data_IF_108585277994
#
_entry.id   IF_108585277994
#
_cell.length_a   1.000
_cell.length_b   1.000
_cell.length_c   1.000
_cell.angle_alpha   90.00
_cell.angle_beta   90.00
_cell.angle_gamma   90.00
#
_symmetry.space_group_name_H-M   'P 1'
#
loop_
_entity.id
_entity.type
_entity.pdbx_description
1 polymer ?
#
# COMPACT_ATOMS: atom_id res chain seq x y z
N UNK A 1 1.99 -26.42 -0.84
CA UNK A 1 0.82 -25.91 0.12
C UNK A 1 0.87 -24.87 -0.16
N UNK A 2 -1.03 -25.06 -0.46
CA UNK A 2 -1.48 -23.35 -1.39
C UNK A 2 -2.42 -22.56 -0.18
N UNK A 3 -2.84 -23.51 0.95
CA UNK A 3 -3.74 -22.47 1.87
C UNK A 3 -2.89 -22.83 3.49
N UNK A 4 -2.66 -21.37 3.97
CA UNK A 4 -2.30 -21.85 5.32
C UNK A 4 -3.95 -21.74 6.42
N UNK A 5 -3.78 -22.57 7.33
CA UNK A 5 -5.09 -22.13 8.45
C UNK A 5 -3.81 -21.47 9.86
N UNK A 6 -4.41 -20.38 10.00
CA UNK A 6 -3.51 -19.70 10.95
C UNK A 6 -4.02 -19.64 12.14
N UNK A 7 -5.31 -20.27 12.27
CA UNK A 7 -5.78 -21.19 13.64
C UNK A 7 -5.74 -22.08 14.59
N UNK A 8 -4.42 -22.76 14.24
CA UNK A 8 -3.50 -23.64 14.77
C UNK A 8 -2.05 -23.71 14.33
N UNK A 9 -1.21 -24.55 15.11
CA UNK A 9 -0.04 -24.58 14.78
C UNK A 9 0.70 -22.84 15.51
N UNK A 10 2.00 -22.95 15.52
CA UNK A 10 2.89 -21.84 16.17
C UNK A 10 2.30 -20.23 15.41
N UNK A 11 1.96 -19.24 16.42
CA UNK A 11 1.61 -18.16 15.95
C UNK A 11 2.59 -17.43 15.60
N UNK A 12 4.48 -17.34 15.77
CA UNK A 12 5.11 -16.68 15.50
C UNK A 12 5.42 -17.19 14.06
N UNK A 13 5.43 -18.47 13.99
CA UNK A 13 5.92 -19.04 12.45
C UNK A 13 4.62 -18.64 11.56
N UNK A 14 3.49 -18.74 11.82
CA UNK A 14 2.71 -18.23 10.42
C UNK A 14 2.34 -16.55 10.68
N UNK A 15 2.79 -15.70 11.15
CA UNK A 15 3.08 -14.37 11.54
C UNK A 15 4.44 -13.57 10.29
N UNK A 16 5.59 -14.92 10.50
CA UNK A 16 6.69 -14.58 10.15
C UNK A 16 6.41 -15.16 8.40
N UNK A 17 6.08 -16.46 8.43
CA UNK A 17 6.07 -16.58 6.65
C UNK A 17 4.76 -16.55 6.12
N UNK A 18 3.99 -15.40 6.53
CA UNK A 18 2.93 -14.51 5.85
C UNK A 18 4.01 -13.71 5.56
N UNK A 19 4.10 -12.62 6.62
CA UNK A 19 4.94 -11.42 6.05
C UNK A 19 6.09 -11.29 5.12
N UNK A 20 7.06 -11.85 5.62
CA UNK A 20 7.78 -12.02 4.80
C UNK A 20 7.66 -12.07 3.19
N UNK A 21 6.97 -12.61 2.82
CA UNK A 21 6.62 -12.66 1.43
C UNK A 21 5.98 -11.19 0.95
N UNK A 22 5.45 -10.66 1.99
CA UNK A 22 4.86 -9.18 1.63
C UNK A 22 5.65 -8.37 1.38
N UNK A 23 6.52 -8.33 2.83
CA UNK A 23 7.57 -7.50 2.53
C UNK A 23 8.53 -7.35 1.29
N UNK A 24 9.28 -8.55 1.09
CA UNK A 24 9.94 -8.90 -0.37
C UNK A 24 8.89 -8.16 -1.62
N UNK A 25 7.75 -8.73 -1.03
CA UNK A 25 6.65 -8.36 -2.80
C UNK A 25 6.44 -6.74 -2.50
N UNK A 26 6.76 -5.58 -1.68
CA UNK A 26 6.17 -4.50 -1.21
C UNK A 26 7.08 -3.95 -1.49
N UNK A 27 8.70 -4.33 -1.15
CA UNK A 27 9.93 -3.65 -1.49
C UNK A 27 10.25 -4.17 -3.16
N UNK A 28 10.01 -5.27 -3.68
CA UNK A 28 10.16 -5.33 -5.06
C UNK A 28 9.28 -4.64 -5.90
N UNK A 29 8.13 -4.14 -5.69
CA UNK A 29 7.08 -3.17 -6.53
C UNK A 29 7.76 -1.72 -6.03
N UNK A 30 8.43 -1.67 -4.72
CA UNK A 30 8.90 -0.21 -4.76
C UNK A 30 10.23 0.40 -5.25
N UNK A 31 10.84 -0.64 -5.63
CA UNK A 31 12.19 -0.79 -6.37
C UNK A 31 11.85 -0.68 -7.87
N UNK A 32 10.72 -1.46 -8.54
CA UNK A 32 10.38 -1.57 -9.86
C UNK A 32 9.90 -0.42 -10.28
N UNK A 33 9.01 0.64 -9.39
CA UNK A 33 8.71 1.49 -9.68
C UNK A 33 9.22 2.99 -10.17
N UNK A 34 10.42 2.50 -9.21
CA UNK A 34 11.63 3.54 -9.24
C UNK A 34 12.36 3.60 -10.42
N UNK A 35 12.60 1.84 -11.16
CA UNK A 35 13.04 1.69 -12.25
C UNK A 35 12.71 1.99 -13.36
N UNK A 36 11.15 1.75 -13.70
CA UNK A 36 10.48 2.23 -14.51
C UNK A 36 10.47 3.98 -14.75
N UNK A 37 9.93 4.48 -13.68
CA UNK A 37 10.34 6.18 -13.96
C UNK A 37 11.89 6.71 -14.62
N UNK A 38 12.73 5.79 -14.38
CA UNK A 38 13.85 5.97 -14.80
C UNK A 38 14.18 5.65 -16.15
N UNK A 39 13.41 4.59 -16.56
CA UNK A 39 13.25 4.03 -18.12
C UNK A 39 12.54 5.02 -19.18
N UNK A 40 11.21 5.80 -18.50
CA UNK A 40 10.72 6.53 -19.10
C UNK A 40 11.38 7.79 -19.04
N UNK A 41 12.30 8.25 -18.00
CA UNK A 41 12.89 9.33 -17.88
C UNK A 41 14.33 9.32 -18.67
N UNK A 42 14.68 8.20 -18.95
CA UNK A 42 15.99 7.85 -19.51
C UNK A 42 16.21 8.11 -21.44
N UNK A 43 14.68 7.16 -21.55
CA UNK A 43 14.43 6.58 -22.91
C UNK A 43 13.81 7.56 -23.83
N UNK A 44 12.47 8.09 -23.19
CA UNK A 44 11.36 9.04 -23.71
C UNK A 44 11.98 10.43 -23.22
N UNK A 45 12.45 11.15 -22.83
CA UNK A 45 12.50 12.35 -21.80
C UNK A 45 11.91 13.17 -20.72
N UNK A 46 12.51 14.02 -20.59
CA UNK A 46 11.45 14.91 -19.44
C UNK A 46 10.08 15.16 -19.88
N UNK A 47 9.77 15.00 -21.12
CA UNK A 47 8.33 15.25 -20.85
C UNK A 47 7.31 14.15 -21.07
N UNK A 48 7.55 12.77 -21.20
CA UNK A 48 7.05 11.94 -20.74
C UNK A 48 7.34 11.68 -19.35
N UNK A 49 8.05 11.76 -18.33
CA UNK A 49 8.35 12.23 -16.95
C UNK A 49 7.27 13.18 -16.24
N UNK A 50 7.04 14.27 -16.89
CA UNK A 50 6.14 15.34 -16.51
C UNK A 50 4.75 14.81 -17.11
N UNK A 51 4.40 13.92 -17.88
CA UNK A 51 3.07 13.34 -18.46
C UNK A 51 2.90 12.60 -17.09
N UNK A 52 3.95 11.24 -16.96
CA UNK A 52 3.80 10.66 -15.76
C UNK A 52 3.22 11.29 -14.64
N UNK A 53 3.97 12.25 -14.06
CA UNK A 53 3.72 12.47 -12.48
C UNK A 53 2.86 13.55 -12.77
N UNK A 54 1.83 14.05 -13.72
CA UNK A 54 0.21 14.70 -13.41
C UNK A 54 0.24 13.62 -13.81
N UNK A 55 -0.13 12.43 -14.56
CA UNK A 55 -1.26 11.75 -14.50
C UNK A 55 -0.93 10.46 -12.81
N UNK A 56 -0.10 10.50 -12.20
CA UNK A 56 0.07 9.78 -11.17
C UNK A 56 -1.11 10.23 -9.94
N UNK A 57 -1.45 10.97 -9.51
CA UNK A 57 -2.42 11.33 -8.39
C UNK A 57 -3.76 10.63 -8.72
N UNK A 58 -4.00 11.22 -10.42
CA UNK A 58 -5.04 10.56 -10.32
C UNK A 58 -5.27 9.19 -10.40
N UNK A 59 -4.40 8.50 -10.85
CA UNK A 59 -4.15 7.23 -10.79
C UNK A 59 -4.08 6.64 -9.19
N UNK A 60 -3.80 7.14 -8.62
CA UNK A 60 -3.27 6.81 -7.49
C UNK A 60 -4.61 6.47 -6.57
N UNK A 61 -5.39 7.53 -6.74
CA UNK A 61 -6.84 7.92 -6.04
C UNK A 61 -7.92 6.53 -6.86
N UNK A 62 -7.43 6.17 -7.96
CA UNK A 62 -8.01 4.90 -8.41
C UNK A 62 -7.41 3.60 -7.62
N UNK A 63 -6.43 3.45 -7.91
CA UNK A 63 -5.84 2.44 -7.27
C UNK A 63 -5.61 2.22 -5.50
N UNK A 64 -6.04 3.28 -5.03
CA UNK A 64 -6.21 2.87 -3.44
C UNK A 64 -7.85 2.86 -3.52
N UNK A 65 -8.96 3.17 -4.12
CA UNK A 65 -10.42 2.71 -4.35
C UNK A 65 -9.93 0.98 -4.19
N UNK A 66 -9.78 0.48 -5.16
CA UNK A 66 -9.42 -0.98 -5.86
C UNK A 66 -8.96 -0.92 -4.70
N UNK A 67 -7.61 -1.29 -4.09
CA UNK A 67 -6.79 -1.40 -2.87
C UNK A 67 -8.07 -1.90 -1.65
N UNK A 68 -8.37 -1.22 -1.04
CA UNK A 68 -9.31 -0.22 -0.18
C UNK A 68 -10.50 -1.35 -0.44
N UNK A 69 -11.22 -1.68 -1.48
CA UNK A 69 -12.49 -2.31 -1.61
C UNK A 69 -11.89 -4.21 -1.56
N UNK A 70 -10.84 -4.14 -2.28
CA UNK A 70 -9.97 -5.95 -1.95
C UNK A 70 -9.56 -6.21 -1.15
N UNK A 71 -8.91 -5.16 0.27
CA UNK A 71 -8.84 -5.21 1.68
C UNK A 71 -9.73 -5.27 2.35
N UNK A 72 -11.35 -4.96 2.52
CA UNK A 72 -12.39 -4.66 2.86
C UNK A 72 -12.56 -6.65 2.71
N UNK A 73 -13.05 -7.05 1.26
CA UNK A 73 -13.11 -7.59 1.11
C UNK A 73 -12.14 -9.12 1.70
N UNK A 74 -10.70 -8.97 1.78
CA UNK A 74 -9.93 -9.88 2.26
C UNK A 74 -9.73 -10.26 3.56
N UNK A 75 -10.28 -9.28 4.71
CA UNK A 75 -11.08 -9.27 6.15
C UNK A 75 -12.07 -10.36 6.14
N UNK A 76 -13.30 -10.10 5.29
CA UNK A 76 -14.56 -10.88 5.51
C UNK A 76 -13.62 -12.21 5.08
N UNK A 77 -13.16 -12.31 3.94
CA UNK A 77 -12.87 -13.79 3.34
C UNK A 77 -11.89 -14.63 4.53
N UNK A 78 -11.39 -13.36 4.88
CA UNK A 78 -10.28 -14.62 6.11
C UNK A 78 -11.35 -15.01 7.82
N UNK A 79 -12.53 -14.33 7.99
CA UNK A 79 -12.77 -14.57 8.63
C UNK A 79 -13.66 -15.90 8.47
N UNK A 80 -14.34 -15.98 7.21
CA UNK A 80 -15.44 -16.96 6.99
C UNK A 80 -13.89 -18.62 6.78
N UNK A 81 -12.83 -18.05 6.50
CA UNK A 81 -11.95 -19.23 6.43
C UNK A 81 -11.81 -19.55 7.50
N UNK A 82 -11.75 -18.69 8.35
CA UNK A 82 -11.25 -19.35 10.22
C UNK A 82 -12.27 -20.30 10.46
N UNK A 83 -13.54 -19.09 9.62
CA UNK A 83 -14.41 -20.46 10.69
C UNK A 83 -14.85 -21.27 10.10
N UNK A 84 -14.05 -21.64 9.01
CA UNK A 84 -14.68 -22.86 8.18
C UNK A 84 -16.30 -23.11 7.32
N UNK A 85 -16.77 -21.56 7.38
CA UNK A 85 -17.94 -21.65 6.05
C UNK A 85 -17.50 -21.28 4.84
N UNK A 86 -17.15 -22.44 4.03
CA UNK A 86 -16.42 -22.29 2.75
C UNK A 86 -17.45 -21.48 1.94
N UNK A 87 -18.90 -22.21 2.17
CA UNK A 87 -20.33 -21.31 1.12
C UNK A 87 -20.19 -19.71 1.10
N UNK A 88 -19.85 -19.00 2.24
CA UNK A 88 -19.63 -17.45 2.71
C UNK A 88 -18.51 -16.92 1.94
N UNK A 89 -16.75 -17.72 2.32
CA UNK A 89 -16.27 -17.87 1.53
C UNK A 89 -16.22 -17.37 -0.02
N UNK A 90 -17.08 -18.43 -0.75
CA UNK A 90 -17.19 -18.44 -1.98
C UNK A 90 -18.20 -17.19 -3.00
N UNK A 91 -19.46 -16.50 -1.99
CA UNK A 91 -20.30 -16.18 -2.05
C UNK A 91 -19.67 -14.56 -2.34
N UNK A 92 -18.54 -14.41 -0.90
CA UNK A 92 -17.53 -13.09 -0.86
C UNK A 92 -16.75 -12.51 -1.80
N UNK A 93 -16.33 -13.61 -2.54
CA UNK A 93 -15.39 -14.01 -3.46
C UNK A 93 -16.16 -13.99 -4.72
N UNK A 94 -17.53 -14.46 -5.12
CA UNK A 94 -18.31 -13.70 -6.24
C UNK A 94 -18.99 -12.52 -6.38
N UNK A 95 -19.09 -12.23 -4.96
CA UNK A 95 -19.81 -10.50 -5.24
C UNK A 95 -18.67 -10.03 -5.03
N UNK A 96 -17.64 -9.74 -4.29
CA UNK A 96 -16.37 -9.10 -4.87
C UNK A 96 -15.87 -9.08 -6.39
N UNK A 97 -16.00 -9.93 -6.69
CA UNK A 97 -16.01 -10.39 -8.64
C UNK A 97 -16.74 -9.71 -9.85
N UNK A 98 -17.80 -10.09 -9.40
CA UNK A 98 -18.86 -9.37 -9.89
C UNK A 98 -19.12 -7.93 -9.61
N UNK A 99 -19.33 -7.44 -8.49
CA UNK A 99 -18.49 -5.87 -8.16
C UNK A 99 -17.48 -5.40 -8.81
N UNK A 100 -16.39 -5.85 -8.77
CA UNK A 100 -15.23 -5.34 -9.23
C UNK A 100 -15.22 -5.25 -11.30
N UNK A 101 -16.07 -6.23 -11.55
CA UNK A 101 -16.38 -6.40 -12.86
C UNK A 101 -16.78 -5.03 -13.48
N UNK A 102 -17.96 -4.55 -12.63
CA UNK A 102 -18.83 -3.29 -13.09
C UNK A 102 -18.28 -2.34 -12.63
N UNK A 103 -17.65 -2.12 -11.50
CA UNK A 103 -17.12 -1.08 -10.71
C UNK A 103 -15.64 -0.20 -12.14
N UNK A 104 -14.77 -1.85 -12.16
CA UNK A 104 -13.38 -1.25 -13.08
C UNK A 104 -13.65 -0.90 -14.49
N UNK A 105 -15.00 -1.44 -14.82
CA UNK A 105 -15.67 -1.23 -16.27
C UNK A 105 -16.01 0.25 -16.27
N UNK A 106 -16.41 0.75 -15.23
CA UNK A 106 -17.09 1.97 -15.13
C UNK A 106 -15.82 3.17 -15.52
N UNK A 107 -15.05 2.56 -14.10
CA UNK A 107 -13.42 3.60 -14.32
C UNK A 107 -13.22 3.47 -15.46
N UNK A 108 -13.03 2.36 -16.20
CA UNK A 108 -12.23 2.19 -17.75
C UNK A 108 -12.99 3.07 -18.77
N UNK A 109 -14.40 2.88 -19.14
CA UNK A 109 -14.89 4.00 -19.69
C UNK A 109 -14.89 5.17 -19.38
N UNK A 110 -15.40 5.42 -17.98
CA UNK A 110 -15.09 7.13 -18.01
C UNK A 110 -13.75 7.95 -17.62
N UNK A 111 -12.61 6.95 -17.39
CA UNK A 111 -11.01 7.09 -16.99
C UNK A 111 -10.91 7.32 -18.60
N UNK A 112 -11.10 6.50 -19.66
CA UNK A 112 -10.93 6.73 -20.92
C UNK A 112 -11.34 7.75 -21.81
N UNK A 113 -12.53 8.35 -21.29
CA UNK A 113 -13.57 9.45 -22.18
C UNK A 113 -13.22 10.55 -21.40
N UNK A 114 -12.78 11.19 -19.90
CA UNK A 114 -12.74 12.16 -19.60
C UNK A 114 -10.94 12.35 -19.09
N UNK A 115 -10.38 11.51 -19.06
CA UNK A 115 -8.82 11.87 -19.23
C UNK A 115 -8.27 13.08 -19.42
N UNK A 116 -8.72 13.27 -20.22
CA UNK A 116 -8.29 14.57 -20.87
C UNK A 116 -8.73 15.98 -20.50
N UNK A 117 -10.26 16.15 -20.13
CA UNK A 117 -11.13 17.20 -19.28
C UNK A 117 -10.65 16.78 -17.45
N UNK A 118 -10.14 15.91 -17.31
CA UNK A 118 -9.83 16.06 -15.64
C UNK A 118 -8.93 16.68 -15.41
N UNK A 119 -7.64 16.52 -16.09
CA UNK A 119 -6.00 16.89 -16.12
C UNK A 119 -6.37 18.35 -16.78
N UNK A 120 -7.13 18.60 -17.84
CA UNK A 120 -6.99 19.76 -18.32
C UNK A 120 -7.93 20.88 -16.63
N UNK A 121 -8.90 20.40 -16.23
CA UNK A 121 -9.25 20.87 -14.64
C UNK A 121 -8.32 21.10 -13.43
N UNK A 122 -7.26 19.76 -13.91
CA UNK A 122 -6.60 20.29 -13.13
C UNK A 122 -5.17 20.92 -13.37
N UNK A 123 -5.35 21.51 -14.13
CA UNK A 123 -3.95 22.85 -14.46
C UNK A 123 -2.88 22.27 -15.43
N UNK A 124 -3.12 21.07 -15.76
CA UNK A 124 -2.08 20.10 -16.80
C UNK A 124 -1.77 21.51 -17.65
N UNK A 125 -0.04 21.59 -17.99
CA UNK A 125 -0.34 22.28 -19.11
C UNK A 125 -0.21 21.68 -20.86
N UNK A 126 -0.54 22.72 -21.57
CA UNK A 126 -0.99 21.76 -22.75
C UNK A 126 -0.39 21.27 -24.19
N UNK A 127 1.04 21.73 -23.27
CA UNK A 127 2.45 20.86 -24.35
C UNK A 127 2.27 19.50 -23.69
N UNK A 128 2.00 18.98 -22.55
CA UNK A 128 1.89 17.64 -22.19
C UNK A 128 0.21 17.04 -22.15
N UNK A 129 -0.59 18.15 -21.64
CA UNK A 129 -1.57 17.60 -21.67
C UNK A 129 -2.04 16.16 -22.49
N UNK A 130 -1.88 16.06 -23.87
CA UNK A 130 -2.15 15.05 -24.44
C UNK A 130 -1.77 13.79 -24.49
N UNK A 131 -0.60 13.70 -23.87
CA UNK A 131 0.45 12.90 -24.00
C UNK A 131 0.08 11.74 -22.30
N UNK A 132 -0.46 13.16 -21.35
CA UNK A 132 -0.68 12.57 -19.80
C UNK A 132 -1.90 11.96 -20.08
N UNK A 133 -3.01 12.59 -21.25
CA UNK A 133 -4.31 12.27 -20.96
C UNK A 133 -4.28 11.00 -21.90
N UNK A 134 -3.82 10.51 -23.05
CA UNK A 134 -3.60 9.51 -23.75
C UNK A 134 -2.77 8.44 -22.26
N UNK A 135 -1.85 8.31 -21.97
CA UNK A 135 -1.16 7.69 -20.73
C UNK A 135 -2.10 7.02 -19.80
N UNK A 136 -3.37 8.25 -19.41
CA UNK A 136 -3.90 8.36 -18.20
C UNK A 136 -5.18 7.05 -18.80
N UNK A 137 -5.71 7.39 -20.22
CA UNK A 137 -6.62 6.67 -20.43
C UNK A 137 -6.52 5.30 -20.61
N UNK A 138 -5.26 4.66 -21.41
CA UNK A 138 -4.46 3.37 -21.48
C UNK A 138 -4.83 2.67 -19.75
N UNK A 139 -4.14 3.55 -19.08
CA UNK A 139 -4.27 2.97 -17.56
C UNK A 139 -5.51 2.70 -17.13
N UNK A 140 -6.15 3.52 -17.17
CA UNK A 140 -7.70 3.32 -17.20
C UNK A 140 -8.22 2.01 -17.64
N UNK A 141 -8.24 2.06 -19.04
CA UNK A 141 -8.15 0.88 -19.63
C UNK A 141 -8.28 -0.18 -19.47
N UNK A 142 -7.05 -0.49 -18.32
CA UNK A 142 -6.27 -1.52 -17.66
C UNK A 142 -6.51 -1.89 -16.37
N UNK A 143 -7.60 -0.61 -16.21
CA UNK A 143 -8.04 -1.51 -14.45
C UNK A 143 -8.59 -2.60 -14.32
N UNK A 144 -9.50 -3.14 -15.32
CA UNK A 144 -10.11 -4.25 -14.74
C UNK A 144 -9.34 -5.57 -14.53
N UNK A 145 -8.17 -5.05 -15.25
CA UNK A 145 -7.10 -6.11 -14.94
C UNK A 145 -6.37 -5.58 -14.03
N UNK A 146 -5.85 -4.73 -13.56
CA UNK A 146 -5.67 -3.90 -12.31
C UNK A 146 -6.61 -4.45 -10.63
N UNK A 147 -7.58 -4.61 -11.19
CA UNK A 147 -8.78 -4.95 -10.33
C UNK A 147 -8.79 -6.56 -10.30
N UNK A 148 -8.83 -7.19 -10.56
CA UNK A 148 -9.16 -8.90 -10.91
C UNK A 148 -7.53 -9.54 -10.31
N UNK A 149 -6.32 -8.88 -10.33
CA UNK A 149 -5.05 -9.29 -10.22
C UNK A 149 -5.40 -8.91 -8.48
N UNK A 150 -5.81 -7.48 -7.92
CA UNK A 150 -5.91 -7.47 -6.28
C UNK A 150 -7.09 -8.30 -5.94
N UNK A 151 -8.06 -8.29 -6.56
CA UNK A 151 -9.03 -9.01 -5.79
C UNK A 151 -8.78 -10.68 -5.49
N UNK A 152 -8.18 -11.33 -6.29
CA UNK A 152 -7.37 -12.43 -6.52
C UNK A 152 -6.28 -13.05 -5.34
N UNK A 153 -5.53 -11.32 -5.26
CA UNK A 153 -4.70 -11.61 -4.75
C UNK A 153 -4.78 -11.36 -3.20
N UNK A 154 -6.13 -10.52 -3.02
CA UNK A 154 -6.71 -10.34 -1.28
C UNK A 154 -7.46 -11.62 -1.09
N UNK A 155 -8.05 -12.59 -1.62
CA UNK A 155 -8.36 -13.90 -1.76
C UNK A 155 -7.49 -14.85 -1.35
N UNK A 156 -6.40 -15.06 -2.00
CA UNK A 156 -5.28 -15.63 -1.60
C UNK A 156 -4.43 -15.70 -0.48
N UNK A 157 -4.33 -13.98 -0.09
CA UNK A 157 -3.84 -13.70 1.26
C UNK A 157 -4.75 -13.79 2.61
N UNK A 158 -6.16 -14.04 2.26
CA UNK A 158 -7.14 -14.61 3.01
C UNK A 158 -7.26 -15.89 3.77
N UNK A 159 -6.63 -17.09 2.92
CA UNK A 159 -6.23 -18.12 2.75
C UNK A 159 -4.79 -18.63 3.44
N UNK A 160 -4.07 -17.51 3.18
CA UNK A 160 -2.83 -17.36 4.33
C UNK A 160 -2.03 -17.39 3.48
N UNK A 161 -1.86 -17.34 1.67
CA UNK A 161 -1.17 -17.94 1.06
C UNK A 161 -0.35 -16.19 0.49
N UNK A 162 0.04 -15.58 1.33
CA UNK A 162 0.54 -14.54 0.39
C UNK A 162 2.01 -14.55 -0.41
N UNK A 163 2.84 -15.93 -0.67
CA UNK A 163 3.74 -16.37 -1.57
C UNK A 163 3.22 -16.23 -3.08
N UNK A 164 2.64 -16.63 -3.23
CA UNK A 164 1.60 -16.84 -4.69
C UNK A 164 1.57 -15.36 -5.43
N UNK A 165 1.08 -14.35 -4.82
CA UNK A 165 0.38 -12.69 -5.15
C UNK A 165 2.35 -12.68 -5.64
N UNK A 166 2.94 -12.10 -4.67
CA UNK A 166 4.25 -12.06 -4.80
C UNK A 166 4.75 -12.64 -6.07
N UNK A 167 4.69 -13.78 -6.11
CA UNK A 167 5.64 -14.50 -7.38
C UNK A 167 4.91 -13.83 -9.15
N UNK A 168 3.39 -13.78 -8.57
CA UNK A 168 2.99 -12.78 -10.16
C UNK A 168 2.89 -11.45 -10.03
N UNK A 169 3.82 -11.26 -8.86
CA UNK A 169 3.94 -9.47 -8.83
C UNK A 169 5.43 -9.56 -9.50
N UNK A 170 6.03 -10.22 -9.08
CA UNK A 170 7.65 -10.39 -9.57
C UNK A 170 7.76 -10.57 -11.17
N UNK A 171 6.61 -11.65 -11.57
CA UNK A 171 6.58 -11.75 -12.58
C UNK A 171 6.15 -10.52 -13.64
N UNK A 172 5.00 -9.68 -13.31
CA UNK A 172 4.55 -8.85 -13.73
C UNK A 172 5.41 -7.72 -14.20
N UNK A 173 6.16 -7.25 -12.81
CA UNK A 173 7.33 -6.37 -12.95
C UNK A 173 8.26 -6.64 -13.71
N UNK A 174 8.52 -7.54 -14.10
CA UNK A 174 10.02 -8.22 -14.52
C UNK A 174 9.83 -8.28 -16.62
N UNK A 175 8.18 -8.46 -16.40
CA UNK A 175 7.51 -8.91 -17.53
C UNK A 175 7.48 -7.25 -18.58
N UNK A 176 7.32 -6.37 -17.46
CA UNK A 176 6.70 -5.04 -17.50
C UNK A 176 8.07 -4.19 -18.20
N UNK A 177 9.08 -4.12 -17.01
CA UNK A 177 10.76 -3.97 -17.58
C UNK A 177 11.41 -3.97 -18.97
N UNK A 178 11.13 -5.45 -19.09
CA UNK A 178 11.53 -6.16 -20.34
C UNK A 178 11.16 -5.94 -21.75
N UNK A 179 9.27 -5.22 -21.43
CA UNK A 179 8.76 -5.00 -22.65
C UNK A 179 9.04 -3.38 -22.96
N UNK A 180 9.38 -2.74 -21.87
CA UNK A 180 9.82 -1.02 -21.50
C UNK A 180 10.92 -1.06 -22.34
N UNK A 181 12.45 -1.30 -22.33
CA UNK A 181 13.55 -1.75 -22.77
C UNK A 181 13.21 -1.82 -24.09
N UNK A 182 12.61 -3.22 -24.34
CA UNK A 182 12.30 -3.49 -25.82
C UNK A 182 11.67 -2.50 -26.42
N UNK A 183 10.54 -1.98 -26.40
CA UNK A 183 9.64 -0.93 -27.00
C UNK A 183 10.14 0.51 -26.75
N UNK A 184 10.64 0.41 -25.79
CA UNK A 184 10.47 2.40 -25.43
C UNK A 184 12.21 2.12 -25.41
N UNK A 185 13.24 1.36 -25.18
CA UNK A 185 14.55 1.63 -25.04
C UNK A 185 15.13 0.81 -26.59
N UNK A 186 14.69 -0.09 -27.27
CA UNK A 186 15.20 -0.33 -28.17
C UNK A 186 14.46 0.40 -29.62
N UNK A 187 13.11 0.13 -29.73
CA UNK A 187 11.89 0.77 -30.86
C UNK A 187 11.67 2.60 -30.66
N UNK A 188 11.97 3.29 -29.42
CA UNK A 188 11.90 4.27 -29.60
C UNK A 188 10.39 4.62 -29.23
N UNK A 189 9.34 3.96 -28.83
CA UNK A 189 8.12 4.18 -28.72
C UNK A 189 7.66 5.07 -27.45
N UNK A 190 6.78 5.92 -27.38
CA UNK A 190 6.44 7.17 -26.58
C UNK A 190 6.25 6.49 -25.11
N UNK A 191 5.71 7.27 -24.44
CA UNK A 191 5.00 6.97 -22.99
C UNK A 191 3.80 6.17 -23.37
N UNK A 192 2.60 6.47 -24.50
CA UNK A 192 1.94 5.62 -23.98
C UNK A 192 2.03 4.23 -24.11
N UNK A 193 3.37 3.66 -24.78
CA UNK A 193 3.68 2.74 -24.88
C UNK A 193 3.68 1.69 -23.40
N UNK A 194 4.44 2.83 -22.50
CA UNK A 194 4.78 2.53 -21.24
C UNK A 194 3.33 2.09 -20.68
N UNK A 195 2.12 3.24 -20.74
CA UNK A 195 0.88 2.64 -20.34
C UNK A 195 0.39 1.48 -20.95
N UNK A 196 1.05 0.74 -21.98
CA UNK A 196 0.52 -0.81 -23.04
C UNK A 196 1.15 -1.94 -22.00
N UNK A 197 2.44 -1.14 -22.33
CA UNK A 197 3.29 -2.53 -21.46
C UNK A 197 3.01 -2.89 -20.29
N UNK A 198 2.51 -1.43 -19.32
CA UNK A 198 2.34 -2.14 -17.81
C UNK A 198 0.90 -2.53 -17.86
N UNK A 199 -0.74 -2.41 -18.55
CA UNK A 199 -1.48 -2.91 -18.89
C UNK A 199 -1.09 -4.62 -19.28
N UNK A 200 -0.47 -4.85 -20.44
CA UNK A 200 -0.27 -6.10 -20.56
C UNK A 200 0.39 -6.86 -19.70
N UNK A 201 1.15 -6.40 -18.79
CA UNK A 201 2.31 -7.03 -17.48
C UNK A 201 1.04 -7.56 -16.38
N UNK A 202 0.21 -6.38 -16.35
CA UNK A 202 -1.08 -6.44 -15.19
C UNK A 202 -2.06 -7.52 -15.64
N UNK A 203 -2.50 -7.42 -17.02
CA UNK A 203 -3.20 -8.72 -17.36
C UNK A 203 -2.61 -10.27 -17.27
N UNK A 204 -1.34 -10.13 -17.70
CA UNK A 204 -0.95 -11.43 -17.69
C UNK A 204 -0.75 -12.30 -16.24
N UNK A 205 -0.66 -11.18 -15.16
CA UNK A 205 -0.82 -11.31 -14.04
C UNK A 205 -1.60 -11.85 -13.56
N UNK A 206 -2.98 -11.13 -13.77
CA UNK A 206 -4.42 -11.48 -13.22
C UNK A 206 -4.70 -13.02 -13.75
N UNK A 207 -4.62 -12.91 -15.07
CA UNK A 207 -4.80 -14.31 -15.89
C UNK A 207 -4.07 -15.71 -15.40
N UNK A 208 -2.62 -15.52 -14.52
CA UNK A 208 -1.64 -16.03 -13.93
C UNK A 208 -2.44 -16.76 -12.62
N UNK A 209 -2.83 -15.59 -12.18
CA UNK A 209 -3.44 -15.74 -10.62
C UNK A 209 -5.10 -16.25 -10.61
N UNK A 210 -5.73 -16.12 -11.69
CA UNK A 210 -6.61 -16.86 -12.01
C UNK A 210 -6.90 -18.00 -12.50
N UNK A 211 -5.92 -18.60 -13.15
CA UNK A 211 -5.25 -20.17 -13.88
C UNK A 211 -4.72 -20.76 -12.26
N UNK A 212 -3.74 -20.05 -11.54
CA UNK A 212 -3.66 -20.99 -10.36
C UNK A 212 -4.59 -21.59 -8.89
N UNK A 213 -5.57 -19.99 -9.60
CA UNK A 213 -6.42 -20.89 -8.13
C UNK A 213 -7.27 -21.72 -8.52
N UNK A 214 -7.82 -21.40 -10.03
CA UNK A 214 -8.88 -22.89 -10.64
C UNK A 214 -7.62 -24.22 -10.41
N UNK A 215 -6.85 -23.91 -10.55
CA UNK A 215 -5.73 -25.16 -10.57
C UNK A 215 -5.31 -25.81 -8.99
N UNK A 216 -5.25 -24.98 -7.94
CA UNK A 216 -4.38 -25.38 -6.66
C UNK A 216 -5.28 -24.90 -5.64
N UNK A 217 -6.14 -24.20 -6.12
CA UNK A 217 -7.45 -23.99 -4.25
C UNK A 217 -8.26 -24.08 -4.37
N UNK A 218 -9.07 -25.32 -4.99
CA UNK A 218 -10.36 -25.70 -5.01
C UNK A 218 -11.50 -24.82 -4.05
N UNK A 219 -11.39 -24.42 -2.88
CA UNK A 219 -12.23 -23.01 -2.09
C UNK A 219 -12.54 -22.25 -2.47
N UNK A 220 -11.46 -21.74 -3.13
CA UNK A 220 -11.57 -20.19 -3.98
C UNK A 220 -12.18 -20.43 -5.38
N UNK A 221 -12.14 -21.20 -6.13
CA UNK A 221 -12.76 -21.75 -7.37
C UNK A 221 -14.66 -21.53 -7.63
N UNK A 222 -14.59 -20.82 -8.35
CA UNK A 222 -16.59 -20.26 -8.44
C UNK A 222 -16.60 -21.24 -9.92
N UNK A 223 -17.87 -22.04 -9.61
CA UNK A 223 -18.48 -22.86 -11.22
C UNK A 223 -19.19 -21.49 -11.40
N UNK A 224 -20.12 -22.16 -12.91
CA UNK A 224 -20.50 -21.23 -13.45
C UNK A 224 -22.43 -21.06 -12.54
N UNK A 225 -22.40 -21.87 -12.00
CA UNK A 225 -23.72 -21.55 -10.67
C UNK A 225 -23.75 -20.82 -9.46
N UNK A 226 -22.18 -20.15 -9.23
CA UNK A 226 -21.47 -19.80 -7.74
C UNK A 226 -21.99 -18.51 -8.86
N UNK A 227 -21.80 -17.65 -9.32
CA UNK A 227 -21.61 -16.62 -9.35
C UNK A 227 -22.88 -15.66 -9.38
N UNK A 228 -23.04 -15.10 -7.95
CA UNK A 228 -24.04 -14.22 -7.13
C UNK A 228 -23.65 -13.48 -6.63
N UNK A 229 -24.12 -12.43 -6.21
CA UNK A 229 -24.08 -10.92 -5.57
C UNK A 229 -24.83 -10.99 -4.47
N UNK A 230 -23.97 -11.35 -3.14
CA UNK A 230 -24.81 -11.01 -1.96
C UNK A 230 -24.64 -9.60 -1.70
N UNK A 231 -25.93 -8.76 -1.84
CA UNK A 231 -26.25 -7.11 -1.22
C UNK A 231 -25.86 -7.07 0.00
N UNK A 232 -25.77 -7.96 1.06
CA UNK A 232 -25.43 -7.67 2.60
C UNK A 232 -23.73 -7.49 2.44
N UNK A 233 -23.15 -8.96 2.08
CA UNK A 233 -21.56 -9.02 1.79
C UNK A 233 -21.04 -7.82 1.18
N UNK A 234 -21.50 -7.05 -0.13
CA UNK A 234 -21.15 -6.24 -1.30
C UNK A 234 -21.25 -4.89 -0.05
N UNK A 235 -22.58 -4.92 0.96
CA UNK A 235 -22.18 -3.56 1.52
C UNK A 235 -21.57 -3.63 3.23
N UNK A 236 -21.02 -4.83 3.64
CA UNK A 236 -20.01 -4.84 4.29
C UNK A 236 -18.53 -4.86 3.44
N UNK A 237 -18.61 -5.11 2.53
CA UNK A 237 -17.19 -5.10 1.49
C UNK A 237 -16.65 -3.81 1.36
N UNK A 238 -17.89 -3.11 0.87
CA UNK A 238 -17.98 -1.39 0.70
C UNK A 238 -17.71 -0.98 1.72
N UNK A 239 -17.92 -1.02 2.87
CA UNK A 239 -18.30 -0.23 4.50
C UNK A 239 -16.54 0.13 4.93
N UNK A 240 -16.21 -1.53 4.83
CA UNK A 240 -14.73 -2.11 5.44
C UNK A 240 -13.69 -1.36 4.53
N UNK A 241 -13.81 -1.41 2.64
CA UNK A 241 -13.44 -1.07 2.07
C UNK A 241 -13.05 0.68 1.58
N UNK A 242 -14.41 1.07 2.04
CA UNK A 242 -14.28 3.31 2.06
C UNK A 242 -13.57 3.37 2.67
N UNK A 243 -13.84 2.90 3.99
CA UNK A 243 -12.91 3.44 5.29
C UNK A 243 -11.60 3.10 4.95
N UNK A 244 -11.48 2.28 4.37
CA UNK A 244 -9.61 1.48 4.54
C UNK A 244 -8.91 2.43 3.07
N UNK A 245 -9.86 2.61 2.26
CA UNK A 245 -8.94 3.64 0.89
C UNK A 245 -9.11 5.37 1.69
N UNK A 246 -10.14 5.44 2.31
CA UNK A 246 -9.97 7.06 2.82
C UNK A 246 -8.74 7.21 3.77
N UNK A 247 -8.30 5.82 4.71
CA UNK A 247 -7.72 5.69 5.97
C UNK A 247 -5.98 5.94 4.65
N UNK A 248 -6.02 5.09 3.77
CA UNK A 248 -4.92 5.05 3.30
C UNK A 248 -4.80 6.23 2.29
N UNK A 249 -5.73 7.01 1.87
CA UNK A 249 -5.51 8.40 1.06
C UNK A 249 -4.81 9.56 2.33
N UNK A 250 -5.09 9.37 3.47
CA UNK A 250 -4.88 10.47 4.58
C UNK A 250 -3.07 10.89 4.53
N UNK A 251 -2.49 9.37 3.81
CA UNK A 251 -0.81 9.45 4.24
C UNK A 251 -0.66 10.64 3.09
N UNK A 252 -0.66 10.05 1.75
CA UNK A 252 -0.58 11.30 0.45
C UNK A 252 -0.72 12.68 0.89
N UNK A 253 -2.05 12.69 1.27
CA UNK A 253 -2.56 14.29 1.73
C UNK A 253 -1.57 14.70 2.74
N UNK A 254 -1.33 13.94 3.62
CA UNK A 254 -0.46 14.55 4.97
C UNK A 254 0.87 15.42 3.87
N UNK A 255 1.49 13.96 3.04
CA UNK A 255 3.10 14.27 2.60
C UNK A 255 2.83 15.46 1.74
N UNK A 256 1.86 15.90 0.90
CA UNK A 256 1.61 17.20 -0.26
C UNK A 256 1.54 18.33 0.93
N UNK A 257 0.95 18.33 2.28
CA UNK A 257 0.74 19.32 2.92
C UNK A 257 1.80 19.54 3.88
N UNK A 258 2.78 18.92 4.29
CA UNK A 258 3.94 18.84 4.79
C UNK A 258 5.10 19.15 3.85
N UNK A 259 5.26 18.93 2.82
CA UNK A 259 5.87 19.51 1.40
C UNK A 259 5.90 20.88 1.33
N UNK A 260 4.70 21.13 1.51
CA UNK A 260 4.03 22.99 1.55
C UNK A 260 4.58 23.58 2.63
N UNK A 261 5.25 22.65 3.77
CA UNK A 261 5.74 23.89 4.99
C UNK A 261 7.23 23.44 4.63
N UNK A 262 7.81 22.75 3.95
CA UNK A 262 8.95 22.35 3.88
C UNK A 262 9.50 23.08 2.98
N UNK A 263 8.91 23.33 1.79
CA UNK A 263 9.51 24.15 0.29
C UNK A 263 9.78 25.76 0.77
N UNK A 264 9.66 26.62 1.82
CA UNK A 264 9.88 27.81 2.00
C UNK A 264 11.15 27.70 2.74
N UNK A 265 11.56 26.56 3.29
CA UNK A 265 13.09 26.42 3.76
C UNK A 265 13.91 26.39 2.72
N UNK A 266 14.03 26.06 1.56
CA UNK A 266 14.91 26.45 0.60
C UNK A 266 15.34 24.72 -0.04
N UNK A 267 16.14 24.99 -0.79
CA UNK A 267 16.40 23.72 -2.10
C UNK A 267 16.97 22.76 -1.75
N UNK A 268 17.75 22.94 -0.50
CA UNK A 268 18.69 22.15 0.24
C UNK A 268 18.43 21.37 1.31
N UNK A 269 16.98 21.97 1.86
CA UNK A 269 16.22 21.47 2.60
C UNK A 269 14.96 19.91 2.29
N UNK A 270 14.37 20.93 1.12
CA UNK A 270 13.73 19.83 0.11
C UNK A 270 14.42 18.82 -0.61
N UNK A 271 15.65 19.40 -0.85
CA UNK A 271 16.70 17.85 -1.11
C UNK A 271 16.65 17.12 -0.42
N UNK A 272 16.75 17.11 1.05
CA UNK A 272 17.30 16.60 2.43
C UNK A 272 15.61 15.58 2.62
N UNK A 273 14.49 16.21 2.78
CA UNK A 273 13.44 15.82 3.21
C UNK A 273 13.35 14.84 1.89
N UNK A 274 13.60 14.91 0.85
CA UNK A 274 13.09 14.08 0.00
C UNK A 274 13.65 13.01 -0.19
N UNK A 275 15.22 13.04 -0.23
CA UNK A 275 15.93 12.02 0.46
C UNK A 275 15.25 11.34 1.31
N UNK A 276 15.36 11.42 2.36
CA UNK A 276 14.24 11.01 3.54
C UNK A 276 13.35 9.98 3.51
N UNK A 277 12.48 10.74 2.94
CA UNK A 277 11.22 10.67 2.38
C UNK A 277 11.35 9.45 1.56
N UNK A 278 12.28 9.18 0.33
CA UNK A 278 12.26 8.22 -0.05
C UNK A 278 12.99 6.60 0.78
N UNK A 279 13.60 6.99 2.06
CA UNK A 279 14.61 5.95 2.59
C UNK A 279 13.48 5.77 3.56
N UNK A 280 12.30 6.47 3.96
CA UNK A 280 10.86 6.46 4.93
C UNK A 280 10.22 5.89 4.26
N UNK A 281 9.71 5.43 2.90
CA UNK A 281 8.84 4.71 2.17
C UNK A 281 9.42 3.02 2.16
N UNK A 282 10.69 2.77 1.96
CA UNK A 282 11.48 1.81 2.83
C UNK A 282 11.43 1.12 3.99
N UNK A 283 11.25 1.82 4.92
CA UNK A 283 11.61 1.50 6.23
C UNK A 283 10.47 1.35 6.62
N UNK A 284 9.10 1.83 6.54
CA UNK A 284 8.01 1.29 6.60
C UNK A 284 7.22 0.34 6.34
N UNK A 285 8.05 -0.27 4.71
CA UNK A 285 7.03 -1.18 4.21
C UNK A 285 7.25 -2.46 4.52
N UNK A 286 7.94 -3.17 5.72
CA UNK A 286 8.34 -4.19 6.50
C UNK A 286 7.00 -4.00 7.48
N UNK A 287 6.88 -2.64 7.85
CA UNK A 287 5.71 -2.49 9.26
C UNK A 287 4.41 -2.90 9.06
N UNK A 288 4.05 -2.19 8.07
CA UNK A 288 2.73 -2.36 6.94
C UNK A 288 2.24 -3.83 6.58
N UNK A 289 3.16 -4.31 6.09
CA UNK A 289 3.31 -5.70 6.20
C UNK A 289 3.57 -7.04 7.13
N UNK A 290 3.89 -6.53 8.49
CA UNK A 290 3.42 -7.12 9.13
C UNK A 290 2.33 -7.30 10.08
N UNK A 291 1.66 -5.81 10.00
CA UNK A 291 0.25 -5.33 10.31
C UNK A 291 -0.74 -6.15 9.51
N UNK A 292 -0.10 -6.05 7.86
CA UNK A 292 -1.32 -7.05 7.71
C UNK A 292 -1.31 -8.44 7.37
N UNK A 293 -0.08 -9.10 8.09
CA UNK A 293 0.36 -10.27 8.33
C UNK A 293 -0.86 -10.44 9.75
N UNK A 294 -0.67 -9.70 10.87
CA UNK A 294 -1.64 -9.42 12.01
C UNK A 294 -3.35 -9.57 11.97
N UNK A 295 -4.01 -8.80 10.83
CA UNK A 295 -4.68 -7.93 10.10
C UNK A 295 -5.25 -9.82 9.48
N UNK A 296 -4.62 -10.34 8.73
CA UNK A 296 -5.09 -11.88 8.14
C UNK A 296 -5.27 -12.66 9.40
N UNK A 297 -4.02 -12.65 10.27
CA UNK A 297 -4.12 -13.78 11.59
C UNK A 297 -5.53 -13.87 12.49
N UNK A 298 -5.71 -12.26 12.67
CA UNK A 298 -7.07 -12.02 13.64
C UNK A 298 -7.86 -12.03 13.27
N UNK A 299 -8.34 -12.26 11.82
CA UNK A 299 -9.55 -11.87 11.14
C UNK A 299 -9.71 -13.70 11.18
N UNK A 300 -9.07 -14.61 11.04
CA UNK A 300 -9.34 -15.91 10.79
C UNK A 300 -9.18 -16.41 12.19
N UNK A 301 -8.53 -15.89 13.25
CA UNK A 301 -8.90 -16.18 14.38
C UNK A 301 -10.04 -15.77 15.18
N UNK A 302 -10.48 -14.73 15.04
CA UNK A 302 -12.21 -14.33 14.82
C UNK A 302 -12.99 -15.15 14.49
N UNK A 303 -12.82 -15.52 13.18
CA UNK A 303 -13.79 -16.21 12.72
C UNK A 303 -14.03 -17.52 13.06
N UNK A 304 -12.53 -18.33 13.56
CA UNK A 304 -12.62 -19.92 14.86
C UNK A 304 -13.24 -19.36 15.40
N UNK A 305 -13.64 -18.12 16.61
CA UNK A 305 -13.75 -18.10 17.62
C UNK A 305 -12.61 -17.72 18.75
N UNK A 306 -11.59 -18.17 18.56
CA UNK A 306 -10.30 -18.30 18.89
C UNK A 306 -9.76 -17.36 20.10
N UNK A 307 -10.39 -16.55 20.76
CA UNK A 307 -10.37 -15.33 21.70
C UNK A 307 -8.79 -15.44 21.74
N UNK A 308 -8.17 -16.58 23.13
CA UNK A 308 -6.76 -16.41 23.65
C UNK A 308 -5.84 -16.36 22.58
N UNK A 309 -5.76 -17.03 21.38
CA UNK A 309 -5.39 -16.99 20.56
C UNK A 309 -5.09 -15.50 19.43
N UNK A 310 -5.95 -15.03 19.50
CA UNK A 310 -6.15 -13.78 18.98
C UNK A 310 -5.05 -12.55 20.32
N UNK A 311 -5.29 -12.56 21.02
CA UNK A 311 -4.66 -11.94 22.03
C UNK A 311 -3.04 -12.30 22.60
N UNK A 312 -3.03 -13.88 22.38
CA UNK A 312 -1.36 -14.50 21.57
C UNK A 312 -0.80 -13.70 20.45
N UNK A 313 -1.71 -13.56 19.42
CA UNK A 313 -1.16 -13.53 18.06
C UNK A 313 -0.91 -11.96 18.15
N UNK A 314 -1.81 -11.20 18.79
CA UNK A 314 -1.26 -9.33 18.94
C UNK A 314 -0.35 -9.38 19.66
N UNK A 315 0.28 -9.67 20.50
CA UNK A 315 1.33 -9.80 21.12
C UNK A 315 2.33 -9.91 20.44
N UNK A 316 2.09 -11.37 19.92
CA UNK A 316 3.60 -11.57 19.05
C UNK A 316 3.62 -10.39 18.03
N UNK A 317 2.66 -10.30 17.15
CA UNK A 317 3.47 -8.96 16.28
C UNK A 317 3.29 -7.61 16.45
N UNK A 318 2.76 -7.29 17.74
CA UNK A 318 3.98 -6.29 18.21
C UNK A 318 5.60 -6.54 18.86
N UNK A 319 5.50 -7.84 19.09
CA UNK A 319 7.03 -8.25 18.95
C UNK A 319 7.69 -8.19 18.43
N UNK A 320 6.84 -8.95 17.13
CA UNK A 320 8.05 -8.67 15.60
C UNK A 320 8.25 -7.10 15.23
N UNK A 321 6.82 -6.18 15.39
CA UNK A 321 7.19 -5.24 15.36
C UNK A 321 8.55 -4.19 15.63
N UNK A 322 8.62 -4.79 17.03
CA UNK A 322 9.88 -3.90 18.37
C UNK A 322 10.29 -4.71 17.52
N UNK A 323 11.07 -5.98 17.29
CA UNK A 323 12.24 -6.69 16.97
C UNK A 323 12.49 -5.30 15.29
N UNK A 324 12.06 -5.28 14.53
CA UNK A 324 12.15 -4.83 13.64
C UNK A 324 12.23 -3.25 13.44
N UNK A 325 11.62 -2.56 14.18
CA UNK A 325 12.08 -1.47 14.90
C UNK A 325 13.41 -1.20 15.33
N UNK A 326 14.18 -1.47 15.90
CA UNK A 326 15.27 -2.05 17.01
C UNK A 326 16.22 -2.46 15.30
N UNK A 327 15.86 -3.41 14.66
CA UNK A 327 16.81 -3.61 13.43
C UNK A 327 16.75 -2.64 12.28
N UNK A 328 15.89 -1.66 12.52
CA UNK A 328 16.02 -0.60 11.51
C UNK A 328 16.13 0.88 11.77
N UNK A 329 16.34 0.99 13.48
CA UNK A 329 16.82 1.91 14.30
C UNK A 329 18.59 1.90 14.09
N UNK A 330 18.73 0.58 14.43
CA UNK A 330 20.61 0.50 14.37
C UNK A 330 20.85 0.75 13.33
N UNK A 331 20.15 0.02 11.78
CA UNK A 331 20.62 0.32 10.74
C UNK A 331 20.61 1.61 10.10
N UNK A 332 19.53 2.64 10.52
CA UNK A 332 19.68 3.85 9.75
C UNK A 332 21.13 4.55 10.86
N UNK A 333 21.09 4.27 12.08
CA UNK A 333 21.72 5.19 12.84
C UNK A 333 23.20 4.74 12.34
N UNK A 334 23.51 3.76 12.14
CA UNK A 334 24.92 3.30 11.71
C UNK A 334 24.92 4.10 10.23
N UNK A 335 24.40 3.60 9.16
CA UNK A 335 24.78 4.10 8.27
C UNK A 335 23.80 5.19 7.11
N UNK A 336 23.25 6.31 8.29
CA UNK A 336 22.08 6.83 7.84
C UNK A 336 23.12 7.82 6.84
N UNK A 337 24.96 8.87 7.10
CA UNK A 337 25.08 9.39 5.75
C UNK A 337 25.08 8.16 4.33
N UNK A 338 25.72 6.69 4.70
CA UNK A 338 25.98 6.12 3.16
C UNK A 338 24.51 6.14 2.06
N UNK A 339 23.35 6.08 3.25
CA UNK A 339 22.12 5.78 2.97
C UNK A 339 21.62 7.10 2.11
N UNK A 340 21.89 7.88 2.55
CA UNK A 340 21.56 9.79 2.03
C UNK A 340 22.51 10.05 1.04
N UNK A 341 23.57 9.53 0.55
CA UNK A 341 25.14 9.54 -0.72
C UNK A 341 24.18 8.53 -1.63
N UNK A 342 23.30 7.73 -1.06
CA UNK A 342 22.56 6.90 -2.42
C UNK A 342 21.20 7.61 -3.24
N UNK A 343 20.94 8.92 -2.34
CA UNK A 343 20.13 9.84 -3.13
C UNK A 343 20.41 11.47 -3.40
N UNK A 344 21.76 11.65 -3.12
CA UNK A 344 22.25 13.18 -3.44
C UNK A 344 23.24 13.10 -3.91
N UNK A 345 23.39 13.91 -4.84
CA UNK A 345 24.60 13.78 -6.07
C UNK A 345 25.55 14.07 -5.02
N UNK A 346 27.20 13.42 -5.71
CA UNK A 346 28.26 13.98 -5.03
C UNK A 346 28.90 15.87 -5.00
N UNK A 347 29.41 15.54 -3.75
CA UNK A 347 29.53 17.13 -3.38
C UNK A 347 28.54 18.03 -3.00
N UNK A 348 27.35 17.32 -2.52
CA UNK A 348 26.56 17.74 -1.29
C UNK A 348 26.53 17.52 -0.37
N UNK A 349 27.74 17.90 0.51
CA UNK A 349 27.70 17.08 1.98
C UNK A 349 26.85 18.05 3.01
N UNK A 350 26.85 19.38 2.67
CA UNK A 350 25.78 19.78 3.44
C UNK A 350 24.19 19.37 3.30
N UNK A 351 24.03 18.73 1.77
CA UNK A 351 22.71 18.22 2.02
C UNK A 351 22.21 16.93 2.58
N UNK A 352 23.68 15.99 2.73
CA UNK A 352 24.22 15.00 3.30
C UNK A 352 23.78 14.60 4.98
N UNK A 353 24.43 16.05 5.27
CA UNK A 353 24.61 16.34 6.62
C UNK A 353 23.15 16.44 7.41
N UNK A 354 22.42 17.40 6.76
CA UNK A 354 21.09 17.94 7.35
C UNK A 354 19.77 16.51 7.53
N UNK A 355 19.95 15.98 6.28
CA UNK A 355 19.38 14.91 5.65
C UNK A 355 19.94 13.48 7.17
N UNK A 356 21.04 13.42 7.22
CA UNK A 356 21.60 12.41 8.28
C UNK A 356 21.08 12.20 9.25
N UNK A 357 20.85 13.92 10.08
CA UNK A 357 20.40 14.53 11.34
C UNK A 357 19.02 14.29 11.49
N UNK A 358 18.27 14.62 10.48
CA UNK A 358 16.81 14.07 10.27
C UNK A 358 16.66 13.04 10.27
N UNK A 359 17.00 11.87 9.29
CA UNK A 359 17.16 10.47 9.64
C UNK A 359 17.36 10.15 11.06
N UNK A 360 18.36 10.85 11.16
CA UNK A 360 18.80 9.81 12.85
C UNK A 360 17.49 9.84 13.46
N UNK A 361 17.23 10.88 13.60
CA UNK A 361 15.68 11.52 14.72
C UNK A 361 14.61 10.27 14.37
N UNK A 362 14.31 10.43 12.80
CA UNK A 362 12.94 9.69 12.48
C UNK A 362 13.46 8.43 12.74
N UNK A 363 14.52 7.50 12.91
CA UNK A 363 14.79 6.25 13.16
C UNK A 363 14.55 5.63 14.65
N UNK A 364 14.58 6.76 15.44
CA UNK A 364 14.71 6.54 16.88
C UNK A 364 13.00 7.06 17.32
N UNK A 365 12.39 7.36 16.01
CA UNK A 365 10.63 7.32 16.17
C UNK A 365 9.96 6.82 15.80
N UNK A 366 10.47 5.77 14.57
CA UNK A 366 9.94 4.85 14.33
C UNK A 366 9.23 3.39 15.15
N UNK A 367 9.49 3.75 16.33
CA UNK A 367 9.05 3.02 17.45
C UNK A 367 7.76 3.36 17.57
N UNK A 368 7.13 4.69 17.31
CA UNK A 368 5.90 4.81 17.16
C UNK A 368 4.92 4.38 16.26
N UNK A 369 4.88 4.43 14.72
CA UNK A 369 4.66 3.26 13.87
C UNK A 369 4.51 2.04 14.01
N UNK A 370 5.40 1.56 13.94
CA UNK A 370 6.04 -0.11 14.87
C UNK A 370 4.25 -0.19 15.46
N UNK A 371 4.00 0.46 16.62
CA UNK A 371 3.08 0.28 17.36
C UNK A 371 1.71 0.28 16.98
N UNK A 372 1.86 1.56 16.55
CA UNK A 372 0.50 1.86 15.38
C UNK A 372 0.30 0.97 14.37
N UNK A 373 0.82 0.47 13.73
CA UNK A 373 0.57 -0.61 12.83
C UNK A 373 -0.13 -1.78 13.09
N UNK A 374 0.78 -2.33 14.10
CA UNK A 374 0.40 -3.10 15.06
C UNK A 374 -0.66 -3.32 15.80
N UNK A 375 -1.16 -2.50 16.01
CA UNK A 375 -2.67 -1.82 16.55
C UNK A 375 -3.80 -1.55 15.74
N UNK A 376 -3.17 -1.18 14.45
CA UNK A 376 -4.29 -0.93 13.19
C UNK A 376 -4.37 -2.34 12.71
N UNK A 377 -3.18 -3.12 12.69
CA UNK A 377 -3.49 -4.59 12.21
C UNK A 377 -4.88 -5.32 13.06
N UNK A 378 -4.76 -5.09 14.41
CA UNK A 378 -5.70 -6.13 14.94
C UNK A 378 -7.00 -5.24 14.73
N UNK A 379 -7.29 -4.03 15.30
CA UNK A 379 -8.45 -3.21 14.79
C UNK A 379 -8.99 -4.02 12.86
N UNK A 380 -7.86 -3.63 12.26
CA UNK A 380 -8.36 -4.39 10.90
C UNK A 380 -8.31 -5.44 11.10
N UNK A 381 -8.30 -6.58 11.76
CA UNK A 381 -8.53 -8.10 11.41
C UNK A 381 -9.83 -8.56 12.52
N UNK A 382 -10.35 -7.46 13.23
CA UNK A 382 -11.64 -7.42 14.32
C UNK A 382 -12.66 -6.31 13.52
N UNK A 383 -12.63 -6.13 12.17
CA UNK A 383 -13.54 -5.57 11.31
C UNK A 383 -13.93 -4.15 12.15
N UNK A 384 -13.46 -3.51 12.51
CA UNK A 384 -13.22 -2.44 13.22
C UNK A 384 -12.43 -1.66 12.93
N UNK A 385 -12.46 -1.14 10.94
CA UNK A 385 -11.85 -0.09 10.57
C UNK A 385 -12.23 1.44 10.65
N UNK A 386 -13.15 1.55 11.59
CA UNK A 386 -13.82 3.49 11.94
C UNK A 386 -12.66 3.59 12.98
N UNK A 387 -12.29 2.55 13.61
CA UNK A 387 -10.57 3.16 14.89
C UNK A 387 -9.50 3.87 14.43
N UNK A 388 -9.22 2.25 12.78
CA UNK A 388 -8.08 2.67 12.27
C UNK A 388 -8.20 4.25 11.43
N UNK A 389 -8.73 4.43 10.78
CA UNK A 389 -9.72 5.79 10.18
C UNK A 389 -9.12 6.90 10.96
N UNK A 390 -9.87 6.70 12.26
CA UNK A 390 -9.52 7.93 13.17
C UNK A 390 -8.44 8.11 13.42
N UNK A 391 -7.84 7.08 14.51
CA UNK A 391 -6.29 7.44 14.24
C UNK A 391 -5.42 7.81 13.28
N UNK A 392 -5.47 7.33 11.84
CA UNK A 392 -4.84 8.01 11.22
C UNK A 392 -5.37 9.35 10.58
N UNK A 393 -6.37 9.70 11.15
CA UNK A 393 -6.80 11.28 10.68
C UNK A 393 -6.29 11.98 11.46
N UNK A 394 -6.35 11.64 12.87
CA UNK A 394 -5.83 12.60 14.03
C UNK A 394 -4.48 12.63 13.83
N UNK A 395 -3.76 11.80 13.32
CA UNK A 395 -2.29 11.43 13.47
C UNK A 395 -1.73 12.56 12.40
N UNK A 396 -2.29 12.17 11.56
CA UNK A 396 -2.22 12.73 9.88
C UNK A 396 -2.28 14.42 10.04
N UNK A 397 -3.44 14.62 10.20
CA UNK A 397 -3.73 16.64 10.97
C UNK A 397 -3.20 16.92 12.31
N UNK A 398 -2.79 16.59 13.15
CA UNK A 398 -1.99 16.81 13.53
C UNK A 398 -0.18 16.88 13.69
N UNK A 399 0.33 15.93 13.18
CA UNK A 399 1.44 16.28 12.14
C UNK A 399 1.15 17.19 11.16
N UNK A 400 0.63 17.80 10.49
CA UNK A 400 0.40 18.41 9.55
C UNK A 400 0.69 19.72 10.20
N UNK A 401 -0.07 20.59 11.28
CA UNK A 401 -0.23 21.40 12.35
C UNK A 401 1.30 21.52 12.93
N UNK A 402 1.24 20.72 13.42
CA UNK A 402 2.76 21.22 14.31
C UNK A 402 3.98 21.17 13.29
N UNK A 403 4.24 20.55 11.88
CA UNK A 403 4.87 20.74 10.89
C UNK A 403 4.53 22.46 10.62
N UNK A 404 3.46 22.97 10.22
CA UNK A 404 3.21 24.21 10.40
C UNK A 404 4.22 25.48 11.53
N UNK A 405 3.60 24.83 12.45
CA UNK A 405 4.36 25.40 13.91
C UNK A 405 5.76 25.52 14.38
N UNK A 406 6.54 24.04 13.71
CA UNK A 406 7.90 23.97 14.60
C UNK A 406 8.77 24.30 13.41
N UNK A 407 8.55 23.82 12.06
CA UNK A 407 9.23 23.80 10.95
C UNK A 407 10.30 25.28 10.41
N UNK A 408 9.53 26.35 11.08
CA UNK A 408 10.48 27.49 10.64
C UNK A 408 11.03 27.70 11.70
N UNK A 409 11.16 27.34 13.17
CA UNK A 409 12.06 27.55 14.18
C UNK A 409 13.18 26.55 14.22
N UNK A 410 12.92 25.36 13.53
CA UNK A 410 14.18 24.06 13.80
C UNK A 410 14.31 23.32 12.82
N UNK A 411 13.63 23.51 11.37
CA UNK A 411 13.88 23.62 10.21
C UNK A 411 13.28 21.89 10.03
N UNK A 412 13.90 21.01 9.23
CA UNK A 412 13.57 19.61 9.26
C UNK A 412 13.39 19.03 10.37
N UNK A 413 14.32 19.32 11.66
CA UNK A 413 13.98 18.35 12.68
C UNK A 413 12.55 18.89 13.45
N UNK A 414 11.73 19.89 13.12
CA UNK A 414 10.81 20.14 13.30
C UNK A 414 9.54 19.37 12.87
N UNK A 415 9.95 18.80 11.60
CA UNK A 415 9.26 17.62 10.93
C UNK A 415 8.76 16.38 11.59
N UNK A 416 10.63 15.75 12.19
CA UNK A 416 10.50 14.75 12.82
C UNK A 416 9.73 14.60 14.33
N UNK A 417 9.80 15.84 15.04
CA UNK A 417 9.15 15.99 16.07
C UNK A 417 7.30 15.88 15.84
N UNK A 418 7.42 16.73 14.46
CA UNK A 418 5.44 16.74 14.11
C UNK A 418 4.99 15.34 13.99
N UNK A 419 5.50 14.27 13.65
CA UNK A 419 5.56 13.36 13.46
C UNK A 419 5.59 12.29 14.61
N UNK A 420 6.29 12.55 15.40
CA UNK A 420 6.05 11.81 17.18
C UNK A 420 5.22 12.60 17.69
N UNK A 421 4.49 13.56 17.66
CA UNK A 421 3.76 13.78 18.63
C UNK A 421 2.62 13.34 17.39
N UNK A 422 2.23 13.23 16.38
CA UNK A 422 1.01 12.62 16.03
C UNK A 422 1.27 11.19 16.07
N UNK A 423 2.21 10.79 15.69
CA UNK A 423 1.94 8.91 16.61
C UNK A 423 1.92 9.10 18.15
N UNK A 424 2.37 9.36 18.91
CA UNK A 424 2.20 9.40 20.02
C UNK A 424 0.61 9.88 20.56
N UNK A 425 0.18 11.27 19.93
CA UNK A 425 -1.60 11.19 20.46
C UNK A 425 -2.26 9.61 19.68
N UNK A 426 -1.74 9.29 18.78
CA UNK A 426 -2.70 8.30 18.24
C UNK A 426 -2.88 7.24 18.90
N UNK A 427 -1.19 6.64 19.36
CA UNK A 427 -1.12 5.76 20.32
C UNK A 427 -2.04 5.91 21.76
N UNK A 428 -1.96 7.20 22.33
CA UNK A 428 -2.73 7.64 23.57
C UNK A 428 -4.67 7.26 23.24
N UNK A 429 -4.86 7.10 21.97
CA UNK A 429 -6.08 7.09 21.62
C UNK A 429 -6.41 5.91 21.56
N UNK A 430 -5.18 4.78 20.61
CA UNK A 430 -5.32 3.89 20.14
C UNK A 430 -5.36 2.83 21.60
N UNK A 431 -4.77 2.98 22.13
CA UNK A 431 -3.67 1.58 23.41
C UNK A 431 -5.33 1.56 24.29
N UNK A 432 -5.32 3.03 24.99
CA UNK A 432 -6.71 3.05 26.16
C UNK A 432 -8.10 2.10 25.43
N UNK A 433 -8.40 2.59 24.15
CA UNK A 433 -9.73 2.20 23.23
C UNK A 433 -9.10 0.36 23.03
N UNK A 434 -8.39 -0.03 22.76
CA UNK A 434 -7.86 -1.84 22.52
C UNK A 434 -8.05 -2.13 24.10
N UNK A 435 -7.76 -1.60 25.31
CA UNK A 435 -7.75 -2.09 26.55
C UNK A 435 -9.83 -2.10 26.99
N UNK A 436 -10.00 -0.90 26.85
CA UNK A 436 -11.64 -0.96 26.68
C UNK A 436 -12.36 -1.76 25.59
N UNK A 437 -11.79 -2.27 24.90
CA UNK A 437 -12.81 -3.10 23.57
C UNK A 437 -12.31 -4.64 23.50
N UNK A 438 -11.42 -5.02 24.80
CA UNK A 438 -11.13 -6.56 24.95
C UNK A 438 -11.34 -6.46 26.15
N UNK A 439 -12.01 -6.07 27.25
CA UNK A 439 -12.87 -6.37 28.45
C UNK A 439 -14.33 -6.76 28.40
N UNK A 440 -14.77 -6.27 26.96
CA UNK A 440 -16.12 -6.67 26.55
C UNK A 440 -16.19 -7.83 26.35
N UNK A 441 -15.07 -8.43 25.19
CA UNK A 441 -14.71 -9.71 24.41
C UNK A 441 -14.10 -10.84 24.87
#
# INVERSE_FOLDING_TARGET
MAAVNMTEGSITKHLVDYSIPLILGNMFQLTYNAVDSIIAGRFIGKEALAAEGTASPVMNIVILGISGICMGASVLMSEFYGAGQKEKLKREMSTTVIFGCYFSVIIAILGGFFSESLLGALGVPDEILGKAASYLSVIFLGAPFTYFYNAVSAALKSVGDSKTPLKFLAFSSILNAVLDLIFIGGLGFGIVCSAVTTVVAEAASAVLCIIYVYRKIPMLQLRRGEFTMDRQLLRQTLRYGSITALQQSCQPIGKLLIQGAVNPLGVDMIAAFNAVNRIDDYAFTPEQSISHGITTFVAQNRGAGRKERIRKGFRRGLMLEACYWVFICITITLFRRPLMGLFVTAGNEGIVALGSSYLGLMALFYVFPAFTNGIQGFFGGMGNMSVTLLGTFVQTSLRVVFVYLLTPGIGLLGVAYACAIGWSVMLLVEVPYYFWFMKDK
#
